data_IF_558314074051
#
_entry.id   IF_558314074051
#
_cell.length_a   1.000
_cell.length_b   1.000
_cell.length_c   1.000
_cell.angle_alpha   90.00
_cell.angle_beta   90.00
_cell.angle_gamma   90.00
#
_symmetry.space_group_name_H-M   'P 1'
#
loop_
_entity.id
_entity.type
_entity.pdbx_description
1 polymer ?
#
# COMPACT_ATOMS: atom_id res chain seq x y z
N UNK A 1 10.67 -6.26 14.97
CA UNK A 1 11.83 -5.69 14.43
C UNK A 1 10.55 -5.27 13.31
N UNK A 2 10.60 -4.23 12.77
CA UNK A 2 9.61 -3.81 11.60
C UNK A 2 10.42 -4.10 9.94
N UNK A 3 9.61 -4.78 9.47
CA UNK A 3 10.35 -4.85 7.74
C UNK A 3 9.14 -3.57 7.04
N UNK A 4 9.87 -2.28 6.60
CA UNK A 4 9.24 -2.20 5.14
C UNK A 4 9.26 -3.10 4.18
N UNK A 5 8.48 -3.50 3.53
CA UNK A 5 8.23 -4.42 2.19
C UNK A 5 7.00 -3.47 1.14
N UNK A 6 7.61 -3.13 0.34
CA UNK A 6 6.50 -3.11 -0.97
C UNK A 6 6.51 -4.03 -1.91
N UNK A 7 5.08 -4.41 -2.37
CA UNK A 7 4.76 -5.11 -3.38
C UNK A 7 5.15 -6.41 -2.94
N UNK A 8 5.25 -6.93 -1.48
CA UNK A 8 5.44 -7.91 -0.87
C UNK A 8 6.97 -8.28 -0.63
N UNK A 9 7.87 -7.74 -1.39
CA UNK A 9 9.56 -7.81 -1.66
C UNK A 9 10.11 -6.75 -0.05
N UNK A 10 10.89 -7.29 0.62
CA UNK A 10 11.41 -6.61 1.39
C UNK A 10 12.40 -5.43 0.61
N UNK A 11 11.77 -3.49 1.29
CA UNK A 11 12.71 -2.72 0.86
C UNK A 11 13.97 -2.62 1.73
N UNK A 12 14.97 -3.34 1.67
CA UNK A 12 16.52 -2.82 2.48
C UNK A 12 16.61 -1.72 2.49
N UNK A 13 17.13 -0.89 3.22
CA UNK A 13 17.69 -0.02 3.70
C UNK A 13 19.04 0.28 3.26
N UNK A 14 18.97 0.32 1.94
CA UNK A 14 20.53 1.29 1.46
C UNK A 14 20.58 2.56 0.93
N UNK A 15 19.40 3.33 1.24
CA UNK A 15 19.18 4.48 0.82
C UNK A 15 18.61 5.67 1.38
N UNK A 16 18.71 5.00 2.81
CA UNK A 16 18.09 5.88 4.07
C UNK A 16 18.90 6.87 3.97
N UNK A 17 18.73 8.14 3.69
CA UNK A 17 19.13 9.40 4.00
C UNK A 17 18.35 9.13 5.66
N UNK A 18 19.65 10.19 6.29
CA UNK A 18 19.07 10.66 7.80
C UNK A 18 18.07 11.50 8.01
N UNK A 19 16.86 11.61 7.21
CA UNK A 19 15.26 11.86 6.89
C UNK A 19 14.51 11.48 7.95
N UNK A 20 13.34 11.97 8.42
CA UNK A 20 12.39 11.20 9.68
C UNK A 20 11.08 11.02 8.22
N UNK A 21 11.67 10.71 7.09
CA UNK A 21 10.67 10.79 6.33
C UNK A 21 10.89 9.56 5.36
N UNK A 22 9.77 8.68 5.35
CA UNK A 22 10.07 7.65 4.29
C UNK A 22 8.74 7.94 3.23
N UNK A 23 9.31 8.33 1.88
CA UNK A 23 7.64 8.23 0.67
C UNK A 23 8.07 6.97 -0.06
N UNK A 24 7.19 6.36 -0.13
CA UNK A 24 7.19 5.23 -1.35
C UNK A 24 6.08 5.65 -2.30
N UNK A 25 7.10 6.18 -3.57
CA UNK A 25 6.72 6.70 -4.53
C UNK A 25 6.94 5.45 -6.10
N UNK A 26 5.70 5.67 -6.85
CA UNK A 26 5.56 4.46 -7.58
C UNK A 26 6.34 5.12 -9.17
N UNK A 27 7.11 4.29 -9.54
CA UNK A 27 8.29 4.60 -10.83
C UNK A 27 7.12 5.15 -11.76
N UNK A 28 7.41 6.49 -12.50
CA UNK A 28 6.33 6.90 -13.40
C UNK A 28 6.76 5.96 -14.89
N UNK A 29 8.23 5.04 -15.14
CA UNK A 29 8.32 3.99 -15.76
C UNK A 29 7.82 2.78 -15.60
N UNK A 30 7.00 2.02 -14.24
CA UNK A 30 6.53 1.00 -14.35
C UNK A 30 5.84 0.96 -15.09
N UNK A 31 6.08 -0.80 -15.09
CA UNK A 31 4.86 -1.11 -16.51
C UNK A 31 3.65 -1.45 -15.60
N UNK A 32 2.91 -0.74 -16.09
CA UNK A 32 1.85 -0.92 -16.27
C UNK A 32 0.64 -1.81 -16.07
N UNK A 33 0.94 -2.94 -16.17
CA UNK A 33 0.08 -4.37 -16.89
C UNK A 33 1.13 -5.70 -16.56
N UNK A 34 0.47 -6.56 -15.18
CA UNK A 34 0.92 -7.70 -14.97
C UNK A 34 0.38 -8.73 -15.14
N UNK A 35 1.01 -10.00 -15.45
CA UNK A 35 -0.11 -11.47 -15.56
C UNK A 35 -0.72 -11.75 -14.00
N UNK A 36 -1.56 -12.15 -13.97
CA UNK A 36 -3.23 -12.62 -12.82
C UNK A 36 -2.05 -14.11 -12.66
N UNK A 37 -1.39 -14.84 -13.36
CA UNK A 37 -1.52 -16.25 -13.23
C UNK A 37 0.18 -16.60 -12.65
N UNK A 38 1.32 -16.11 -13.80
CA UNK A 38 2.59 -15.64 -13.21
C UNK A 38 3.17 -14.64 -12.32
N UNK A 39 2.25 -13.53 -12.30
CA UNK A 39 3.08 -12.36 -11.74
C UNK A 39 4.32 -11.02 -12.66
N UNK A 40 4.15 -11.82 -13.80
CA UNK A 40 5.41 -10.86 -14.66
C UNK A 40 5.18 -9.89 -15.27
N UNK A 41 5.21 -8.77 -15.72
CA UNK A 41 5.14 -7.64 -16.12
C UNK A 41 4.70 -7.45 -17.67
N UNK A 42 3.61 -7.07 -17.80
CA UNK A 42 3.31 -7.16 -19.49
C UNK A 42 3.37 -6.06 -20.22
N UNK A 43 3.99 -6.03 -21.32
CA UNK A 43 3.75 -4.75 -22.51
C UNK A 43 2.49 -5.92 -23.70
N UNK A 44 1.74 -4.68 -24.11
CA UNK A 44 0.75 -4.59 -25.00
C UNK A 44 1.33 -4.42 -26.09
N UNK A 45 1.20 -5.66 -26.62
CA UNK A 45 1.67 -5.78 -28.07
C UNK A 45 0.59 -5.48 -29.38
N UNK A 46 0.76 -5.46 -30.90
CA UNK A 46 -0.66 -5.47 -31.62
C UNK A 46 -1.31 -6.83 -31.58
N UNK A 47 -0.95 -8.02 -31.28
CA UNK A 47 -1.32 -8.95 -31.67
C UNK A 47 -1.24 -9.92 -30.41
N UNK A 48 -1.20 -9.47 -28.96
CA UNK A 48 -1.36 -9.90 -27.70
C UNK A 48 -0.36 -9.28 -26.43
N UNK A 49 -0.64 -9.97 -25.41
CA UNK A 49 0.66 -9.31 -24.55
C UNK A 49 1.79 -10.14 -24.47
N UNK A 50 2.62 -9.65 -24.24
CA UNK A 50 3.91 -10.57 -23.74
C UNK A 50 4.56 -9.96 -22.45
N UNK A 51 5.21 -10.74 -21.96
CA UNK A 51 6.12 -10.75 -21.08
C UNK A 51 7.55 -9.82 -21.34
N UNK A 52 8.65 -9.78 -20.21
CA UNK A 52 10.13 -9.20 -20.40
C UNK A 52 10.52 -9.88 -21.42
N UNK A 53 10.19 -11.21 -22.04
CA UNK A 53 11.35 -12.11 -22.54
C UNK A 53 10.95 -12.09 -24.00
N UNK A 54 9.22 -11.20 -24.09
CA UNK A 54 8.70 -11.26 -25.02
C UNK A 54 8.10 -12.20 -25.62
N UNK A 55 8.01 -13.22 -24.70
CA UNK A 55 6.99 -14.47 -24.45
C UNK A 55 5.17 -14.32 -24.52
N UNK A 56 4.59 -14.95 -25.31
CA UNK A 56 2.72 -14.72 -25.17
C UNK A 56 2.63 -15.97 -24.53
N UNK A 57 2.96 -16.90 -23.89
CA UNK A 57 3.07 -17.79 -23.33
C UNK A 57 3.32 -17.92 -21.78
N UNK A 58 2.30 -17.74 -21.08
CA UNK A 58 2.30 -18.10 -19.66
C UNK A 58 2.25 -19.62 -19.15
N UNK A 59 3.33 -19.80 -18.58
CA UNK A 59 3.61 -21.05 -18.21
C UNK A 59 2.73 -21.60 -17.16
N UNK A 60 2.12 -20.80 -16.32
CA UNK A 60 1.37 -20.62 -15.41
C UNK A 60 0.04 -20.48 -15.26
N UNK A 61 -0.31 -20.53 -16.97
CA UNK A 61 -1.91 -20.55 -17.24
C UNK A 61 -2.60 -21.16 -15.97
N UNK A 62 -3.79 -20.70 -15.86
CA UNK A 62 -4.62 -21.37 -14.86
C UNK A 62 -6.16 -21.78 -15.84
N UNK A 63 -6.37 -22.68 -16.61
CA UNK A 63 -7.57 -22.81 -17.15
C UNK A 63 -8.52 -22.67 -16.62
N UNK A 64 -9.89 -21.95 -16.39
CA UNK A 64 -11.11 -21.81 -15.50
C UNK A 64 -11.87 -22.94 -15.61
N UNK A 65 -11.44 -24.24 -16.79
CA UNK A 65 -11.96 -25.16 -16.78
C UNK A 65 -11.22 -26.79 -15.94
N UNK A 66 -11.85 -26.89 -14.96
CA UNK A 66 -11.46 -27.86 -14.25
C UNK A 66 -11.31 -29.24 -14.22
N UNK A 67 -11.49 -29.42 -15.74
CA UNK A 67 -10.96 -31.07 -16.99
C UNK A 67 -9.89 -31.13 -17.36
N UNK A 68 -9.09 -30.03 -17.02
CA UNK A 68 -7.61 -30.33 -18.22
C UNK A 68 -6.82 -30.47 -17.22
N UNK A 69 -6.19 -31.76 -16.58
CA UNK A 69 -5.18 -31.89 -15.66
C UNK A 69 -3.68 -32.03 -16.04
N UNK A 70 -3.72 -31.82 -17.60
CA UNK A 70 -2.18 -31.44 -17.99
C UNK A 70 -1.83 -29.91 -17.90
N UNK A 71 -0.84 -29.73 -18.09
CA UNK A 71 -0.13 -28.33 -17.28
C UNK A 71 -0.32 -27.14 -18.58
N UNK A 72 -1.07 -26.62 -18.71
CA UNK A 72 -1.56 -25.93 -20.01
C UNK A 72 -1.04 -24.84 -19.87
N UNK A 73 0.11 -24.53 -21.18
CA UNK A 73 0.74 -23.27 -21.70
C UNK A 73 -0.31 -22.54 -22.23
N UNK A 74 -0.64 -21.07 -21.81
CA UNK A 74 -1.84 -20.13 -21.84
C UNK A 74 -1.11 -18.88 -22.37
N UNK A 75 -2.29 -18.07 -22.98
CA UNK A 75 -1.84 -16.77 -23.10
C UNK A 75 -1.93 -15.79 -21.73
N UNK A 76 -1.49 -15.21 -21.43
CA UNK A 76 -1.22 -14.11 -20.57
C UNK A 76 -2.60 -13.36 -19.92
N UNK A 77 -3.01 -13.23 -18.82
CA UNK A 77 -4.29 -12.75 -18.60
C UNK A 77 -3.57 -11.98 -17.82
N UNK A 78 -4.07 -10.71 -18.25
CA UNK A 78 -3.22 -9.10 -17.98
C UNK A 78 -4.36 -8.37 -16.97
N UNK A 79 -3.40 -8.01 -16.05
CA UNK A 79 -4.24 -7.18 -14.91
C UNK A 79 -3.24 -5.48 -14.64
N UNK A 80 -4.32 -4.57 -14.33
CA UNK A 80 -3.64 -3.35 -14.21
C UNK A 80 -2.78 -3.48 -13.07
N UNK A 81 -1.35 -3.11 -13.23
CA UNK A 81 -0.87 -2.64 -12.12
C UNK A 81 -1.31 -1.53 -11.55
N UNK A 82 -1.25 -1.59 -10.13
CA UNK A 82 -2.32 -0.48 -9.29
C UNK A 82 -1.54 1.16 -9.76
N UNK A 83 -2.21 1.72 -10.53
CA UNK A 83 -1.55 3.14 -10.93
C UNK A 83 -0.81 4.16 -9.99
N UNK A 84 0.59 3.68 -10.10
CA UNK A 84 1.86 4.04 -9.79
C UNK A 84 0.83 5.99 -9.22
N UNK A 85 0.62 6.83 -10.28
CA UNK A 85 0.54 8.14 -10.03
C UNK A 85 -0.84 8.65 -9.24
N UNK A 86 -1.95 7.44 -8.87
CA UNK A 86 -2.75 7.58 -7.67
C UNK A 86 -2.53 7.01 -6.00
N UNK A 87 -1.42 5.94 -6.28
CA UNK A 87 -1.36 5.25 -5.18
C UNK A 87 0.27 5.93 -4.41
N UNK A 88 -0.35 6.32 -3.43
CA UNK A 88 1.42 6.96 -2.61
C UNK A 88 1.30 6.31 -1.34
N UNK A 89 2.17 5.92 -0.39
CA UNK A 89 2.03 5.82 0.42
C UNK A 89 3.27 6.71 1.45
N UNK A 90 3.44 7.37 2.23
CA UNK A 90 4.14 8.05 3.29
C UNK A 90 4.19 7.62 4.44
N UNK A 91 5.31 7.59 5.30
CA UNK A 91 4.77 7.71 6.68
C UNK A 91 6.07 8.72 7.57
N UNK A 92 5.69 10.10 7.75
CA UNK A 92 6.58 11.16 8.34
C UNK A 92 6.27 10.75 9.75
N UNK A 93 7.81 10.93 10.18
CA UNK A 93 7.88 10.79 11.98
C UNK A 93 8.10 12.92 12.07
N UNK A 94 7.46 13.09 13.58
CA UNK A 94 7.57 14.27 13.84
C UNK A 94 8.15 14.33 15.16
N UNK A 95 9.52 14.93 15.38
CA UNK A 95 10.12 14.51 16.83
C UNK A 95 10.00 15.16 17.83
N UNK A 96 9.83 16.60 17.75
CA UNK A 96 9.50 17.99 18.11
C UNK A 96 7.59 17.52 18.99
N UNK A 97 6.86 17.26 18.28
CA UNK A 97 5.73 17.06 18.47
C UNK A 97 5.24 15.34 18.95
N UNK A 98 6.28 14.59 18.81
CA UNK A 98 5.99 13.12 18.73
C UNK A 98 4.89 12.84 18.71
N UNK A 99 4.91 12.49 17.30
CA UNK A 99 3.79 12.05 16.12
C UNK A 99 4.21 11.49 15.10
N UNK A 100 3.52 10.48 14.54
CA UNK A 100 3.73 9.78 13.29
C UNK A 100 2.39 10.31 12.13
N UNK A 101 2.54 10.56 11.27
CA UNK A 101 1.99 11.03 9.76
C UNK A 101 1.90 10.00 8.79
N UNK A 102 0.74 8.93 8.70
CA UNK A 102 1.03 7.90 7.40
C UNK A 102 0.23 8.69 6.59
N UNK A 103 0.13 8.67 4.72
CA UNK A 103 -0.71 9.04 4.30
C UNK A 103 -0.44 8.08 2.98
N UNK A 104 -1.97 7.93 2.35
CA UNK A 104 -2.03 6.70 2.03
C UNK A 104 -2.90 7.07 0.11
N UNK A 105 -1.86 7.35 -0.50
CA UNK A 105 -3.25 7.84 -1.82
C UNK A 105 -3.52 6.94 -2.36
N UNK A 106 -4.65 6.72 -2.58
CA UNK A 106 -5.43 5.47 -3.44
C UNK A 106 -5.85 6.07 -4.74
N UNK A 107 -5.91 4.96 -6.02
CA UNK A 107 -6.76 5.14 -7.03
C UNK A 107 -8.24 5.18 -6.35
N UNK A 108 -8.91 5.44 -5.24
CA UNK A 108 -10.01 5.50 -4.97
C UNK A 108 -10.68 6.67 -5.33
N UNK A 109 -12.07 6.52 -5.84
CA UNK A 109 -13.28 7.53 -5.78
C UNK A 109 -12.78 8.78 -4.59
N UNK A 110 -12.86 7.89 -3.45
CA UNK A 110 -12.63 8.48 -2.37
C UNK A 110 -11.43 9.02 -2.15
N UNK A 111 -10.22 9.11 -3.00
CA UNK A 111 -9.36 10.08 -2.92
C UNK A 111 -8.22 9.63 -2.05
N UNK A 112 -7.44 10.39 -1.55
CA UNK A 112 -6.19 10.44 -0.39
C UNK A 112 -6.47 10.31 0.79
N UNK A 113 -6.09 9.81 1.69
CA UNK A 113 -6.07 9.25 3.14
C UNK A 113 -5.24 9.67 3.91
N UNK A 114 -5.00 10.43 4.86
CA UNK A 114 -4.16 10.79 5.48
C UNK A 114 -4.34 11.11 7.12
N UNK A 115 -3.41 9.96 8.11
CA UNK A 115 -4.06 9.80 9.28
C UNK A 115 -2.42 10.52 10.25
N UNK A 116 -2.78 10.97 11.00
CA UNK A 116 -1.56 11.61 12.32
C UNK A 116 -2.22 11.01 13.50
N UNK A 117 -1.07 9.63 13.88
CA UNK A 117 -1.28 9.26 15.67
C UNK A 117 -0.07 10.15 16.39
N UNK A 118 -0.37 10.84 17.63
CA UNK A 118 0.06 11.75 18.38
C UNK A 118 0.07 11.12 19.86
N UNK A 119 1.54 10.89 20.62
CA UNK A 119 1.40 10.82 22.11
C UNK A 119 0.50 12.07 22.65
N UNK A 120 -0.05 12.32 23.51
CA UNK A 120 -0.25 13.25 24.36
C UNK A 120 0.97 13.29 25.78
N UNK A 121 1.68 14.33 25.57
CA UNK A 121 2.54 14.13 27.02
C UNK A 121 2.27 14.04 28.19
N UNK A 122 3.50 13.53 29.13
CA UNK A 122 3.24 13.10 29.98
C UNK A 122 2.76 14.49 31.00
N UNK A 123 1.66 14.15 32.41
CA UNK A 123 1.33 15.49 33.37
C UNK A 123 0.16 14.93 34.54
N UNK A 124 -0.16 15.98 34.65
CA UNK A 124 -0.94 15.87 35.96
C UNK A 124 -2.40 16.19 35.35
N UNK A 125 -3.09 15.27 34.33
CA UNK A 125 -4.57 15.40 33.38
C UNK A 125 -4.73 13.99 32.83
N UNK A 126 -5.79 13.66 32.72
CA UNK A 126 -6.48 12.17 32.64
C UNK A 126 -6.26 11.81 31.05
N UNK A 127 -5.72 12.02 30.38
CA UNK A 127 -4.65 11.55 29.10
C UNK A 127 -3.58 11.55 28.75
N UNK A 128 -2.79 11.91 29.77
CA UNK A 128 -1.45 11.40 29.91
C UNK A 128 -0.85 10.89 29.65
N UNK A 129 -0.15 10.61 28.80
CA UNK A 129 0.63 9.52 28.38
C UNK A 129 -0.11 8.81 27.10
N UNK A 130 -1.23 9.41 27.18
CA UNK A 130 -2.52 8.48 25.62
C UNK A 130 -1.87 8.82 24.17
N UNK A 131 -2.27 7.70 23.10
CA UNK A 131 -1.87 8.14 22.00
C UNK A 131 -3.50 8.68 21.48
N UNK A 132 -3.79 10.09 20.65
CA UNK A 132 -4.44 10.29 20.20
C UNK A 132 -4.67 10.26 18.12
N UNK A 133 -5.79 9.59 17.51
CA UNK A 133 -5.92 9.46 16.29
C UNK A 133 -6.55 10.12 15.68
N UNK A 134 -5.72 11.25 14.64
CA UNK A 134 -6.86 11.96 13.54
C UNK A 134 -7.22 11.26 12.38
N UNK A 135 -8.66 10.57 11.96
CA UNK A 135 -8.98 10.22 11.23
C UNK A 135 -9.70 11.24 10.22
N UNK A 136 -9.80 11.12 8.68
CA UNK A 136 -10.44 12.42 8.16
C UNK A 136 -11.73 11.43 8.06
N UNK A 137 -12.02 10.02 8.00
CA UNK A 137 -13.30 9.34 7.68
C UNK A 137 -14.00 8.97 9.02
N UNK A 138 -14.42 9.58 10.28
CA UNK A 138 -14.25 8.92 11.41
C UNK A 138 -15.57 7.78 11.37
N UNK A 139 -16.46 8.05 10.75
CA UNK A 139 -17.53 6.43 10.26
C UNK A 139 -16.91 5.30 9.55
N UNK A 140 -15.84 5.26 8.89
CA UNK A 140 -15.55 4.77 7.89
C UNK A 140 -14.67 4.03 8.65
N UNK A 141 -13.50 4.81 9.62
CA UNK A 141 -12.14 3.54 10.26
C UNK A 141 -13.30 2.05 10.80
N UNK A 142 -11.95 1.11 10.36
CA UNK A 142 -12.50 -0.40 10.77
C UNK A 142 -11.12 -0.24 11.79
N UNK A 143 -11.29 -0.14 13.28
CA UNK A 143 -10.56 0.17 14.28
C UNK A 143 -9.98 -1.43 14.17
N UNK A 144 -8.82 -1.57 14.51
CA UNK A 144 -8.06 -2.90 15.08
C UNK A 144 -8.05 -2.70 16.69
N UNK A 145 -7.86 -2.13 17.16
CA UNK A 145 -7.81 -1.90 19.07
C UNK A 145 -8.93 -0.90 18.65
N UNK A 146 -9.31 -0.64 20.69
CA UNK A 146 -10.71 -0.40 20.93
C UNK A 146 -10.35 1.36 20.72
N UNK A 147 -11.09 2.47 19.74
CA UNK A 147 -11.33 3.54 19.97
C UNK A 147 -12.40 4.20 21.16
N UNK A 148 -12.24 5.85 21.77
CA UNK A 148 -12.71 6.55 22.09
C UNK A 148 -12.81 7.36 21.88
N UNK A 149 -13.99 8.47 21.42
CA UNK A 149 -13.84 9.43 20.38
C UNK A 149 -13.65 10.21 21.39
N UNK A 150 -13.03 11.34 21.25
CA UNK A 150 -12.82 12.82 22.09
C UNK A 150 -13.63 13.79 21.29
N UNK A 151 -13.19 14.10 20.09
CA UNK A 151 -14.27 15.10 19.55
C UNK A 151 -14.66 14.15 17.76
N UNK A 152 -15.35 14.69 16.95
CA UNK A 152 -15.40 14.08 15.29
C UNK A 152 -13.88 14.20 14.87
N UNK A 153 -13.88 12.95 14.71
CA UNK A 153 -12.85 12.45 13.43
C UNK A 153 -11.43 12.14 14.75
N UNK A 154 -11.52 12.53 16.01
CA UNK A 154 -10.43 12.67 17.04
C UNK A 154 -10.73 11.30 17.98
N UNK A 155 -9.58 10.23 18.15
CA UNK A 155 -9.90 9.46 18.74
C UNK A 155 -8.76 8.84 19.87
N UNK A 156 -9.27 8.54 20.84
CA UNK A 156 -7.57 7.77 21.94
C UNK A 156 -7.70 6.58 21.65
N UNK A 157 -6.38 6.26 21.74
CA UNK A 157 -6.20 4.69 21.36
C UNK A 157 -5.93 4.03 22.81
N UNK A 158 -6.85 2.70 22.76
CA UNK A 158 -6.67 2.10 24.20
C UNK A 158 -7.91 1.47 24.79
#
# INVERSE_FOLDING_TARGET
MFSLTANGSPILPADVDDSPMIVLENDEDAPQWRCTACGDYLTEMPDGWTDESGDRVCCAYDPTDPMETESVEGPHSPERVALSWANNAGVRADTEEDSFTVTISVGDPRGAFAFTVRRIPDGDHEHAGCLVLHSPHPEESAPHARLTELHPGTFLIG
#
